data_IF_313360635812
#
_entry.id   IF_313360635812
#
_cell.length_a   1.000
_cell.length_b   1.000
_cell.length_c   1.000
_cell.angle_alpha   90.00
_cell.angle_beta   90.00
_cell.angle_gamma   90.00
#
_symmetry.space_group_name_H-M   'P 1'
#
loop_
_entity.id
_entity.type
_entity.pdbx_description
1 polymer ?
#
# COMPACT_ATOMS: atom_id res chain seq x y z
N UNK A 1 21.44 -27.77 -3.72
CA UNK A 1 21.24 -26.73 -4.19
C UNK A 1 21.15 -25.91 -4.97
N UNK A 2 20.10 -26.21 -5.94
CA UNK A 2 20.16 -25.55 -7.24
C UNK A 2 19.45 -24.16 -7.25
N UNK A 3 20.19 -23.69 -8.56
CA UNK A 3 19.45 -21.88 -8.62
C UNK A 3 18.65 -21.92 -10.07
N UNK A 4 17.57 -21.37 -9.55
CA UNK A 4 16.37 -21.36 -11.02
C UNK A 4 16.18 -19.92 -11.68
N UNK A 5 16.10 -19.63 -12.28
CA UNK A 5 15.86 -18.57 -13.02
C UNK A 5 14.34 -18.39 -13.56
N UNK A 6 14.07 -17.13 -12.86
CA UNK A 6 12.19 -16.37 -13.43
C UNK A 6 12.39 -15.28 -14.02
N UNK A 7 11.75 -15.46 -15.14
CA UNK A 7 11.99 -14.09 -15.59
C UNK A 7 10.49 -12.80 -15.21
N UNK A 8 11.17 -11.72 -15.41
CA UNK A 8 9.93 -11.22 -14.98
C UNK A 8 10.17 -9.54 -15.80
N UNK A 9 8.79 -9.81 -16.86
CA UNK A 9 8.47 -8.43 -17.96
C UNK A 9 8.08 -7.19 -16.66
N UNK A 10 8.66 -5.94 -16.11
CA UNK A 10 8.79 -4.87 -15.37
C UNK A 10 8.52 -3.65 -16.32
N UNK A 11 7.12 -3.51 -16.20
CA UNK A 11 6.54 -2.36 -16.79
C UNK A 11 6.18 -1.50 -15.50
N UNK A 12 6.19 0.08 -16.33
CA UNK A 12 6.41 1.43 -15.39
C UNK A 12 7.54 1.74 -14.43
N UNK A 13 8.74 1.03 -14.71
CA UNK A 13 9.44 1.14 -14.12
C UNK A 13 11.19 2.31 -14.52
N UNK A 14 10.21 3.24 -15.21
CA UNK A 14 10.69 4.71 -15.26
C UNK A 14 10.00 5.68 -14.53
N UNK A 15 9.10 5.14 -14.01
CA UNK A 15 8.25 6.19 -12.81
C UNK A 15 9.14 5.82 -11.51
N UNK A 16 9.68 6.83 -10.45
CA UNK A 16 9.80 6.69 -8.97
C UNK A 16 9.39 5.56 -8.68
N UNK A 17 8.07 4.85 -8.38
CA UNK A 17 7.47 3.94 -7.98
C UNK A 17 8.51 2.40 -8.37
N UNK A 18 8.00 2.37 -9.27
CA UNK A 18 8.70 1.18 -10.14
C UNK A 18 10.41 1.25 -10.34
N UNK A 19 10.87 2.33 -10.27
CA UNK A 19 12.58 2.21 -10.40
C UNK A 19 12.90 1.46 -8.86
N UNK A 20 12.91 2.86 -7.69
CA UNK A 20 13.13 2.44 -6.60
C UNK A 20 12.96 1.87 -5.62
N UNK A 21 11.37 1.62 -5.87
CA UNK A 21 10.68 0.24 -4.85
C UNK A 21 10.80 -0.69 -5.51
N UNK A 22 10.51 -1.35 -6.74
CA UNK A 22 10.29 -2.45 -7.42
C UNK A 22 11.46 -2.90 -7.79
N UNK A 23 12.50 -2.75 -9.09
CA UNK A 23 13.41 -2.64 -9.15
C UNK A 23 14.52 -2.59 -8.74
N UNK A 24 15.22 -1.23 -8.16
CA UNK A 24 16.33 -1.67 -7.06
C UNK A 24 16.24 -1.62 -5.95
N UNK A 25 15.05 -1.51 -5.13
CA UNK A 25 15.55 -2.02 -3.15
C UNK A 25 14.80 -3.48 -2.99
N UNK A 26 14.00 -4.03 -4.38
CA UNK A 26 13.76 -5.80 -4.20
C UNK A 26 14.17 -6.29 -5.18
N UNK A 27 13.95 -5.96 -6.67
CA UNK A 27 14.16 -7.16 -7.29
C UNK A 27 15.54 -7.61 -7.56
N UNK A 28 16.55 -6.12 -7.48
CA UNK A 28 17.95 -6.12 -7.57
C UNK A 28 18.81 -6.41 -6.33
N UNK A 29 17.81 -5.78 -5.08
CA UNK A 29 18.53 -6.19 -3.95
C UNK A 29 18.56 -8.12 -3.93
N UNK A 30 16.93 -8.56 -3.63
CA UNK A 30 16.93 -9.87 -4.22
C UNK A 30 18.29 -10.76 -4.49
N UNK A 31 18.56 -10.12 -5.76
CA UNK A 31 19.56 -10.91 -6.91
C UNK A 31 20.78 -10.56 -6.36
N UNK A 32 21.17 -9.39 -5.82
CA UNK A 32 22.61 -9.09 -4.69
C UNK A 32 22.63 -10.03 -3.58
N UNK A 33 21.83 -10.88 -3.25
CA UNK A 33 21.03 -11.43 -1.51
C UNK A 33 21.44 -12.57 -2.19
N UNK A 34 22.04 -13.13 -3.65
CA UNK A 34 21.31 -14.65 -4.38
C UNK A 34 20.13 -15.13 -3.91
N UNK A 35 19.55 -14.71 -4.40
CA UNK A 35 17.47 -15.25 -5.39
C UNK A 35 17.12 -15.49 -3.79
N UNK A 36 16.14 -15.86 -3.75
CA UNK A 36 14.88 -16.21 -2.95
C UNK A 36 15.23 -17.53 -2.54
N UNK A 37 15.38 -18.01 -1.45
CA UNK A 37 15.30 -18.61 -0.91
C UNK A 37 14.10 -19.95 -1.32
N UNK A 38 13.97 -21.27 -1.45
CA UNK A 38 12.67 -22.02 -1.62
C UNK A 38 12.75 -23.28 -0.53
N UNK A 39 11.37 -23.67 -0.27
CA UNK A 39 10.92 -24.52 0.70
C UNK A 39 12.12 -26.30 0.85
N UNK A 40 12.24 -26.29 -0.61
CA UNK A 40 13.38 -27.35 -0.89
C UNK A 40 15.01 -26.81 -0.87
N UNK A 41 15.40 -26.17 -0.44
CA UNK A 41 16.51 -25.68 -0.60
C UNK A 41 17.23 -24.69 -1.84
N UNK A 42 16.53 -24.78 -2.75
CA UNK A 42 16.60 -24.31 -3.67
C UNK A 42 17.00 -22.66 -3.93
N UNK A 43 17.68 -22.13 -4.76
CA UNK A 43 17.34 -20.44 -4.79
C UNK A 43 16.73 -20.10 -5.98
N UNK A 44 15.43 -19.51 -5.94
CA UNK A 44 15.27 -18.75 -6.76
C UNK A 44 15.81 -17.00 -7.69
N UNK A 45 15.87 -17.01 -8.58
CA UNK A 45 17.00 -16.00 -9.32
C UNK A 45 15.68 -15.18 -10.50
N UNK A 46 15.43 -13.63 -9.65
CA UNK A 46 14.66 -13.57 -10.40
C UNK A 46 15.76 -12.74 -11.45
N UNK A 47 15.05 -12.55 -12.73
CA UNK A 47 15.65 -11.65 -13.71
C UNK A 47 14.79 -10.97 -14.55
N UNK A 48 14.88 -9.36 -14.55
CA UNK A 48 14.05 -8.43 -14.79
C UNK A 48 14.05 -8.72 -16.48
N UNK A 49 13.11 -8.34 -17.15
CA UNK A 49 12.83 -7.85 -18.07
C UNK A 49 12.45 -6.45 -18.46
N UNK A 50 13.01 -5.18 -18.36
CA UNK A 50 12.51 -3.89 -17.92
C UNK A 50 11.97 -3.02 -19.94
N UNK A 51 10.35 -3.09 -19.65
CA UNK A 51 9.87 -2.28 -20.43
C UNK A 51 9.64 -0.89 -20.73
N UNK A 52 9.91 -0.18 -21.58
CA UNK A 52 9.17 1.39 -21.76
C UNK A 52 9.09 1.91 -22.81
N UNK A 53 7.80 2.75 -23.04
CA UNK A 53 7.76 3.54 -24.59
C UNK A 53 9.05 4.43 -25.43
N UNK A 54 10.14 4.61 -24.11
CA UNK A 54 10.86 5.40 -25.34
C UNK A 54 12.02 4.41 -24.95
N UNK A 55 12.86 3.89 -25.73
CA UNK A 55 13.87 3.14 -26.04
C UNK A 55 15.24 3.58 -25.31
N UNK A 56 15.57 5.05 -25.49
CA UNK A 56 16.41 5.56 -24.69
C UNK A 56 16.34 5.23 -23.45
N UNK A 57 15.22 5.77 -23.34
CA UNK A 57 15.51 5.84 -21.62
C UNK A 57 15.34 4.83 -21.01
N UNK A 58 14.42 3.56 -21.91
CA UNK A 58 14.67 2.19 -20.76
C UNK A 58 15.94 2.07 -21.48
N UNK A 59 17.28 2.33 -22.07
CA UNK A 59 18.19 1.70 -22.82
C UNK A 59 19.24 1.86 -21.64
N UNK A 60 19.50 3.05 -21.40
CA UNK A 60 19.89 4.40 -20.27
C UNK A 60 19.70 3.61 -19.08
N UNK A 61 18.71 2.93 -18.86
CA UNK A 61 17.98 3.01 -17.67
C UNK A 61 18.63 1.39 -17.27
N UNK A 62 18.69 0.45 -18.34
CA UNK A 62 19.48 -1.10 -18.32
C UNK A 62 20.84 -0.32 -17.53
N UNK A 63 21.42 0.15 -18.64
CA UNK A 63 22.80 0.07 -18.20
C UNK A 63 23.40 1.01 -16.75
N UNK A 64 22.81 1.62 -16.61
CA UNK A 64 22.75 2.26 -15.05
C UNK A 64 22.83 1.43 -14.52
N UNK A 65 21.35 0.22 -14.23
CA UNK A 65 21.63 -1.36 -13.01
C UNK A 65 22.05 -2.30 -13.60
N UNK A 66 22.78 -2.36 -14.68
CA UNK A 66 23.67 -3.71 -15.44
C UNK A 66 22.14 -4.33 -15.31
N UNK A 67 21.43 -4.12 -15.90
CA UNK A 67 20.35 -4.92 -16.58
C UNK A 67 20.53 -5.37 -18.36
N UNK A 68 20.59 -6.62 -18.32
CA UNK A 68 20.95 -6.93 -19.60
C UNK A 68 19.08 -7.23 -20.68
N UNK A 69 18.45 -7.27 -19.87
CA UNK A 69 17.68 -7.34 -20.90
C UNK A 69 15.97 -6.18 -20.85
N UNK A 70 16.13 -5.44 -21.63
CA UNK A 70 15.22 -4.58 -21.96
C UNK A 70 14.54 -4.39 -23.32
N UNK A 71 13.15 -3.62 -23.32
CA UNK A 71 12.86 -4.05 -24.55
C UNK A 71 11.77 -2.24 -24.59
N UNK A 72 11.31 -1.77 -26.14
CA UNK A 72 10.66 -0.81 -26.22
C UNK A 72 9.07 -1.64 -26.88
N UNK A 73 9.20 -2.89 -27.16
CA UNK A 73 8.16 -3.40 -27.20
C UNK A 73 7.28 -4.31 -26.30
N UNK A 74 6.15 -4.14 -25.92
CA UNK A 74 5.75 -4.91 -24.37
C UNK A 74 4.87 -6.11 -25.31
N UNK A 75 4.62 -5.80 -26.46
CA UNK A 75 4.07 -7.04 -26.87
C UNK A 75 4.98 -8.15 -26.83
N UNK A 76 5.92 -8.08 -27.63
CA UNK A 76 7.01 -9.05 -27.70
C UNK A 76 7.68 -9.14 -26.65
N UNK A 77 7.59 -8.34 -25.36
CA UNK A 77 8.09 -8.88 -23.86
C UNK A 77 6.88 -9.55 -22.83
N UNK A 78 5.38 -9.16 -23.98
CA UNK A 78 4.61 -10.42 -22.83
C UNK A 78 4.18 -12.33 -23.59
N UNK A 79 5.04 -11.89 -24.92
CA UNK A 79 5.19 -13.36 -26.13
C UNK A 79 6.40 -14.68 -25.71
N UNK A 80 7.46 -13.77 -24.61
CA UNK A 80 8.56 -14.80 -23.98
C UNK A 80 8.22 -15.13 -23.38
N UNK A 81 8.42 -16.83 -23.32
CA UNK A 81 8.12 -17.21 -22.41
C UNK A 81 8.99 -17.88 -21.08
N UNK A 82 10.19 -16.99 -21.07
CA UNK A 82 11.11 -17.20 -20.30
C UNK A 82 10.57 -16.22 -19.26
N UNK A 83 9.95 -15.18 -19.35
CA UNK A 83 8.92 -14.76 -18.36
C UNK A 83 7.98 -14.85 -18.22
N UNK A 84 7.64 -16.14 -17.03
CA UNK A 84 6.41 -15.95 -16.57
C UNK A 84 5.63 -14.96 -16.11
N UNK A 85 6.50 -14.52 -15.24
CA UNK A 85 5.24 -12.95 -14.48
C UNK A 85 5.73 -11.62 -14.97
N UNK A 86 4.51 -11.03 -15.00
CA UNK A 86 4.37 -9.48 -15.37
C UNK A 86 4.47 -9.07 -14.54
N UNK A 87 4.46 -7.35 -14.18
CA UNK A 87 4.56 -6.56 -12.73
C UNK A 87 4.36 -5.06 -13.63
N UNK A 88 3.30 -4.65 -13.32
CA UNK A 88 3.07 -3.20 -13.41
C UNK A 88 2.99 -1.76 -12.42
N UNK A 89 3.54 -1.06 -12.52
CA UNK A 89 3.78 0.14 -11.76
C UNK A 89 3.86 1.42 -12.70
N UNK A 90 2.80 1.60 -13.75
CA UNK A 90 2.73 2.32 -14.48
C UNK A 90 1.55 3.36 -13.95
N UNK A 91 1.31 4.01 -14.88
CA UNK A 91 -0.30 4.87 -14.34
C UNK A 91 -1.49 3.90 -14.21
N UNK A 92 -2.31 4.37 -13.13
CA UNK A 92 -3.77 3.44 -12.53
C UNK A 92 -4.44 3.21 -13.46
N UNK A 93 -4.93 4.40 -14.91
CA UNK A 93 -6.02 4.24 -16.14
C UNK A 93 -5.29 3.47 -16.75
N UNK A 94 -4.00 3.09 -17.16
CA UNK A 94 -3.83 1.89 -17.88
C UNK A 94 -3.78 0.60 -17.77
N UNK A 95 -3.35 0.62 -16.41
CA UNK A 95 -3.24 -1.13 -15.24
C UNK A 95 -4.46 -1.89 -15.73
N UNK A 96 -5.53 -1.71 -15.50
CA UNK A 96 -6.86 -3.02 -16.03
C UNK A 96 -6.24 -3.51 -17.23
N UNK A 97 -5.77 -3.08 -18.45
CA UNK A 97 -5.80 -3.07 -19.44
C UNK A 97 -4.76 -3.61 -20.02
N UNK A 98 -3.44 -3.36 -19.55
CA UNK A 98 -2.08 -3.66 -19.37
C UNK A 98 -2.35 -5.56 -18.93
N UNK A 99 -2.67 -5.35 -17.40
CA UNK A 99 -2.90 -6.58 -16.75
C UNK A 99 -3.62 -7.68 -17.41
N UNK A 100 -4.83 -7.14 -18.38
CA UNK A 100 -5.69 -8.15 -19.40
C UNK A 100 -4.56 -8.53 -20.49
N UNK A 101 -4.29 -7.77 -20.87
CA UNK A 101 -2.82 -8.05 -21.63
C UNK A 101 -2.21 -9.40 -21.39
N UNK A 102 -1.56 -8.88 -19.83
CA UNK A 102 -0.58 -10.05 -19.61
C UNK A 102 -1.15 -11.38 -19.45
N UNK A 103 -2.80 -11.26 -18.70
CA UNK A 103 -3.45 -12.38 -18.20
C UNK A 103 -3.40 -13.26 -19.72
N UNK A 104 -3.92 -12.69 -20.85
CA UNK A 104 -4.17 -12.95 -21.73
C UNK A 104 -3.25 -14.09 -22.51
N UNK A 105 -2.16 -12.94 -22.42
CA UNK A 105 -1.03 -13.66 -22.61
C UNK A 105 -0.40 -14.98 -21.61
N UNK A 106 -0.88 -15.12 -20.82
CA UNK A 106 -0.54 -16.47 -20.40
C UNK A 106 0.37 -16.06 -19.03
N UNK A 107 0.43 -14.96 -18.23
CA UNK A 107 1.33 -14.62 -17.77
C UNK A 107 1.06 -14.39 -15.60
N UNK A 108 1.64 -14.76 -14.94
CA UNK A 108 1.20 -14.30 -13.44
C UNK A 108 1.30 -13.29 -13.28
N UNK A 109 0.40 -12.32 -12.85
CA UNK A 109 0.33 -11.20 -12.48
C UNK A 109 0.95 -10.05 -10.89
N UNK A 110 1.51 -9.40 -11.14
CA UNK A 110 1.75 -8.98 -9.90
C UNK A 110 1.46 -6.99 -10.04
N UNK A 111 0.96 -6.34 -9.34
CA UNK A 111 1.22 -4.58 -9.70
C UNK A 111 1.13 -4.15 -8.35
N UNK A 112 1.27 -2.59 -9.04
CA UNK A 112 1.07 -1.69 -8.08
C UNK A 112 -0.62 -1.36 -7.19
N UNK A 113 -1.24 -0.56 -6.47
CA UNK A 113 -2.04 -0.26 -6.25
C UNK A 113 -2.45 1.27 -6.87
N UNK A 114 -3.48 1.57 -6.62
CA UNK A 114 -4.50 0.80 -7.05
C UNK A 114 -4.74 -0.11 -8.36
N UNK A 115 -5.76 -1.28 -8.44
CA UNK A 115 -5.46 -1.95 -9.73
C UNK A 115 -6.03 -1.31 -10.91
N UNK A 116 -7.07 -0.19 -10.70
CA UNK A 116 -7.66 -0.14 -11.56
C UNK A 116 -8.18 1.43 -10.93
N UNK A 117 -8.67 2.59 -12.22
CA UNK A 117 -9.34 3.46 -11.55
C UNK A 117 -10.63 3.54 -11.27
N UNK A 118 -11.55 2.22 -11.54
CA UNK A 118 -13.10 1.74 -11.02
C UNK A 118 -13.15 0.28 -10.50
N UNK A 119 -13.95 0.50 -10.31
CA UNK A 119 -14.22 -0.74 -9.12
C UNK A 119 -14.73 -2.07 -10.09
N UNK A 120 -15.51 -1.40 -11.68
CA UNK A 120 -16.00 -2.40 -12.76
C UNK A 120 -14.42 -3.17 -13.52
N UNK A 121 -13.75 -2.53 -13.19
CA UNK A 121 -12.86 -3.33 -14.12
C UNK A 121 -11.65 -4.03 -13.03
N UNK A 122 -11.49 -3.21 -11.89
CA UNK A 122 -10.96 -4.04 -11.06
C UNK A 122 -11.77 -5.61 -10.84
N UNK A 123 -12.82 -5.89 -10.47
CA UNK A 123 -13.43 -7.12 -10.73
C UNK A 123 -13.66 -7.87 -12.30
N UNK A 124 -13.74 -7.32 -13.11
CA UNK A 124 -13.33 -7.84 -14.74
C UNK A 124 -11.92 -8.53 -15.07
N UNK A 125 -10.81 -8.16 -14.67
CA UNK A 125 -9.65 -8.48 -14.40
C UNK A 125 -9.43 -9.47 -13.35
N UNK A 126 -9.69 -9.42 -12.25
CA UNK A 126 -9.66 -10.76 -11.66
C UNK A 126 -10.68 -12.00 -11.94
N UNK A 127 -11.58 -11.85 -11.84
CA UNK A 127 -12.04 -12.52 -12.97
C UNK A 127 -11.89 -13.41 -13.90
N UNK A 128 -10.96 -12.68 -14.64
CA UNK A 128 -10.12 -13.35 -15.89
C UNK A 128 -9.11 -13.80 -15.38
N UNK A 129 -8.55 -13.35 -14.51
CA UNK A 129 -7.42 -14.21 -14.02
C UNK A 129 -7.57 -15.33 -13.07
N UNK A 130 -8.39 -15.44 -12.06
CA UNK A 130 -9.36 -16.75 -11.71
C UNK A 130 -10.08 -17.69 -12.77
N UNK A 131 -10.47 -17.19 -13.87
CA UNK A 131 -11.02 -17.98 -15.37
C UNK A 131 -9.46 -19.07 -15.67
N UNK A 132 -8.47 -18.16 -15.71
CA UNK A 132 -7.76 -18.44 -16.23
C UNK A 132 -6.82 -19.04 -15.73
N UNK A 133 -6.93 -19.67 -14.09
CA UNK A 133 -5.97 -19.84 -13.34
C UNK A 133 -4.50 -19.46 -13.31
N UNK A 134 -4.26 -18.16 -13.74
CA UNK A 134 -3.15 -17.34 -13.23
C UNK A 134 -3.01 -16.67 -11.78
N UNK A 135 -1.95 -17.23 -11.62
CA UNK A 135 -1.23 -16.81 -9.94
C UNK A 135 -1.38 -14.81 -10.43
N UNK A 136 -1.00 -14.38 -9.26
CA UNK A 136 -2.20 -12.59 -9.22
C UNK A 136 -1.72 -12.37 -7.77
N UNK A 137 -1.46 -10.96 -7.87
CA UNK A 137 -1.22 -10.31 -7.01
C UNK A 137 -1.07 -8.64 -6.66
N UNK A 138 -1.30 -8.19 -5.48
CA UNK A 138 -1.09 -6.67 -5.61
C UNK A 138 -0.67 -6.29 -4.82
N UNK A 139 -0.15 -5.35 -4.67
CA UNK A 139 1.32 -4.52 -3.44
C UNK A 139 0.28 -4.01 -2.37
N UNK A 140 0.80 -4.23 -1.58
CA UNK A 140 0.26 -4.35 0.53
C UNK A 140 1.41 -3.92 0.72
N UNK A 141 2.32 -2.77 0.98
CA UNK A 141 3.49 -2.71 1.38
C UNK A 141 3.21 -2.09 2.50
N UNK A 142 2.07 -1.45 3.00
CA UNK A 142 1.98 -0.77 4.34
C UNK A 142 1.61 -2.02 5.62
N UNK A 143 1.59 -3.06 5.09
CA UNK A 143 1.48 -4.35 5.88
C UNK A 143 2.86 -4.56 6.35
N UNK A 144 3.61 -4.82 6.05
CA UNK A 144 5.14 -4.65 5.97
C UNK A 144 5.76 -3.58 6.65
N UNK A 145 5.19 -2.46 7.03
CA UNK A 145 6.34 -1.57 7.99
C UNK A 145 6.11 -2.00 9.26
N UNK A 146 7.95 -2.17 9.57
CA UNK A 146 8.10 -2.61 10.56
C UNK A 146 7.52 -2.25 12.03
N UNK A 147 6.93 -1.37 12.41
CA UNK A 147 5.94 -0.92 13.36
C UNK A 147 4.80 -1.77 13.50
N UNK A 148 3.91 -1.66 11.96
CA UNK A 148 2.36 -2.79 11.91
C UNK A 148 2.98 -4.31 12.28
N UNK A 149 4.10 -4.51 11.79
CA UNK A 149 4.33 -6.22 12.21
C UNK A 149 4.58 -6.33 13.62
N UNK A 150 5.21 -5.26 14.40
CA UNK A 150 4.71 -5.24 15.55
C UNK A 150 3.77 -5.18 16.31
N UNK A 151 2.82 -4.31 15.71
CA UNK A 151 0.92 -4.24 16.01
C UNK A 151 0.58 -5.20 15.59
N UNK A 152 1.09 -6.34 14.54
CA UNK A 152 0.00 -7.91 14.33
C UNK A 152 0.81 -8.87 15.54
N UNK A 153 2.12 -8.59 16.08
CA UNK A 153 2.54 -9.88 16.40
C UNK A 153 1.33 -9.55 17.78
N UNK A 154 1.39 -8.14 18.48
CA UNK A 154 0.33 -8.63 19.58
C UNK A 154 -1.17 -8.30 19.62
N UNK A 155 -1.48 -8.23 18.41
CA UNK A 155 -3.04 -8.96 17.92
C UNK A 155 -3.15 -10.66 17.70
N UNK A 156 -1.77 -10.84 16.92
CA UNK A 156 -2.01 -12.60 16.66
C UNK A 156 -1.80 -13.47 18.62
N UNK A 157 -0.98 -12.39 19.08
CA UNK A 157 -0.94 -12.90 20.76
C UNK A 157 -1.73 -12.98 21.71
N UNK A 158 -3.07 -11.90 21.41
CA UNK A 158 -4.06 -11.75 22.00
C UNK A 158 -4.20 -10.95 22.99
N UNK A 159 -3.00 -10.03 22.87
CA UNK A 159 -2.18 -8.58 23.75
C UNK A 159 -3.55 -7.86 24.10
N UNK A 160 -4.45 -7.18 23.27
CA UNK A 160 -5.64 -6.69 23.45
C UNK A 160 -6.71 -6.86 23.97
N UNK A 161 -6.93 -8.45 23.83
CA UNK A 161 -8.14 -9.01 24.54
C UNK A 161 -9.37 -8.64 23.39
N UNK A 162 -10.20 -8.29 23.70
CA UNK A 162 -11.81 -7.69 22.45
C UNK A 162 -11.26 -6.00 22.00
N UNK A 163 -11.14 -5.90 20.75
CA UNK A 163 -10.62 -5.07 20.13
C UNK A 163 -11.98 -3.90 20.34
N UNK A 164 -11.80 -2.49 20.56
CA UNK A 164 -12.68 -1.74 21.05
C UNK A 164 -12.72 -0.70 19.83
N UNK A 165 -11.20 0.37 19.39
CA UNK A 165 -11.29 1.01 18.59
C UNK A 165 -9.66 1.10 17.72
N UNK A 166 -9.74 1.79 17.26
CA UNK A 166 -8.62 2.47 16.10
C UNK A 166 -8.47 3.45 15.35
N UNK A 167 -7.56 4.42 15.77
CA UNK A 167 -7.61 5.71 15.34
C UNK A 167 -6.58 5.60 14.64
N UNK A 168 -6.20 6.47 13.39
CA UNK A 168 -5.06 5.88 12.26
C UNK A 168 -4.78 8.15 11.29
N UNK A 169 -3.76 8.47 11.84
CA UNK A 169 -3.09 9.35 11.30
C UNK A 169 -2.00 9.39 10.20
N UNK A 170 -2.17 9.75 9.33
CA UNK A 170 -1.19 9.66 8.18
C UNK A 170 -1.09 11.06 7.68
N UNK A 171 -0.56 11.73 7.15
CA UNK A 171 0.20 12.57 6.22
C UNK A 171 1.29 13.69 6.58
N UNK A 172 1.61 14.82 5.65
CA UNK A 172 2.38 15.64 6.30
C UNK A 172 2.78 17.12 5.03
N UNK A 173 2.93 17.96 5.28
CA UNK A 173 3.16 18.90 4.70
C UNK A 173 4.44 19.31 3.76
N UNK A 174 4.78 18.30 2.90
CA UNK A 174 5.72 18.12 1.88
C UNK A 174 5.37 18.11 0.48
N UNK A 175 4.13 17.81 -0.06
CA UNK A 175 3.58 17.86 -1.03
C UNK A 175 2.66 19.25 -1.42
N UNK A 176 3.38 20.29 -1.43
CA UNK A 176 3.14 21.68 -1.08
C UNK A 176 3.10 21.90 -2.94
N UNK A 177 2.17 22.89 -3.25
CA UNK A 177 2.30 23.64 -4.73
C UNK A 177 1.49 24.95 -4.57
N UNK A 178 1.40 25.58 -3.58
CA UNK A 178 0.92 27.14 -2.68
C UNK A 178 2.07 28.04 -2.86
N UNK A 179 3.40 27.88 -2.76
CA UNK A 179 4.44 28.79 -2.69
C UNK A 179 5.79 28.83 -3.54
N UNK A 180 5.78 27.21 -4.20
CA UNK A 180 6.68 26.78 -5.07
C UNK A 180 5.80 25.64 -5.74
N UNK A 181 6.89 24.94 -6.88
CA UNK A 181 6.23 23.34 -7.46
C UNK A 181 6.22 22.15 -6.36
N UNK A 182 5.13 22.07 -6.68
CA UNK A 182 4.75 20.97 -5.61
C UNK A 182 5.96 19.60 -5.47
N UNK A 183 6.40 18.69 -4.47
CA UNK A 183 7.47 17.62 -4.56
C UNK A 183 6.47 16.55 -4.98
N UNK A 184 5.45 16.37 -5.22
CA UNK A 184 4.37 15.46 -5.72
C UNK A 184 4.35 15.88 -7.09
N UNK A 185 3.71 15.17 -8.02
CA UNK A 185 3.55 15.46 -9.54
C UNK A 185 2.00 16.18 -9.65
N UNK A 186 1.76 17.31 -10.14
CA UNK A 186 0.67 18.22 -10.32
C UNK A 186 -0.79 17.11 -10.63
N UNK A 187 -0.52 15.99 -11.32
CA UNK A 187 -2.05 14.85 -11.32
C UNK A 187 -2.73 14.60 -10.32
N UNK A 188 -2.17 15.03 -9.18
CA UNK A 188 -2.22 14.23 -8.31
C UNK A 188 -3.41 15.04 -7.22
N UNK A 189 -3.63 16.35 -7.57
CA UNK A 189 -4.05 17.30 -7.16
C UNK A 189 -5.36 17.58 -8.47
N UNK A 190 -5.52 16.68 -9.27
CA UNK A 190 -6.73 16.96 -10.29
C UNK A 190 -7.78 15.58 -10.43
N UNK A 191 -9.00 15.73 -10.24
CA UNK A 191 -9.69 14.70 -10.32
C UNK A 191 -9.91 13.90 -11.27
N UNK A 192 -9.63 14.90 -12.76
CA UNK A 192 -10.10 14.14 -14.00
C UNK A 192 -8.93 13.09 -14.51
N UNK A 193 -7.20 13.52 -13.53
CA UNK A 193 -6.03 12.81 -13.82
C UNK A 193 -6.10 11.59 -12.42
N UNK A 194 -7.21 11.37 -12.05
CA UNK A 194 -7.08 10.21 -11.14
C UNK A 194 -6.61 10.77 -9.63
N UNK A 195 -6.12 12.24 -9.50
CA UNK A 195 -6.15 12.41 -8.27
C UNK A 195 -6.98 12.37 -7.06
N UNK A 196 -6.28 13.00 -5.95
CA UNK A 196 -6.95 12.64 -4.76
C UNK A 196 -6.45 11.85 -3.77
N UNK A 197 -6.62 12.41 -2.43
CA UNK A 197 -5.95 11.55 -1.32
C UNK A 197 -7.14 10.23 -1.08
N UNK A 198 -8.18 10.72 -1.51
CA UNK A 198 -8.89 9.44 -1.03
C UNK A 198 -9.15 8.28 -2.07
N UNK A 199 -8.68 8.38 -3.19
CA UNK A 199 -8.33 7.45 -3.91
C UNK A 199 -7.01 6.45 -3.58
N UNK A 200 -6.32 7.93 -3.11
CA UNK A 200 -4.30 6.87 -3.01
C UNK A 200 -4.51 6.17 -1.96
N UNK A 201 -5.11 6.80 -1.12
CA UNK A 201 -4.98 6.29 0.70
C UNK A 201 -5.67 5.03 1.22
N UNK A 202 -7.37 5.36 0.95
CA UNK A 202 -8.22 4.64 1.28
C UNK A 202 -8.18 3.45 0.79
N UNK A 203 -7.48 2.60 -0.22
CA UNK A 203 -7.17 1.53 -0.95
C UNK A 203 -6.04 1.65 0.37
N UNK A 204 -5.34 1.77 0.73
CA UNK A 204 -4.35 1.61 1.65
C UNK A 204 -4.84 0.95 3.49
N UNK A 205 -5.80 2.13 3.44
CA UNK A 205 -6.27 1.81 4.50
C UNK A 205 -7.37 0.40 4.52
N UNK A 206 -7.97 0.18 3.60
CA UNK A 206 -9.10 -1.09 3.41
C UNK A 206 -7.76 -2.69 3.65
N UNK A 207 -6.82 -2.56 3.03
CA UNK A 207 -5.98 -3.95 3.48
C UNK A 207 -5.59 -4.11 4.77
N UNK A 208 -5.71 -2.61 5.40
CA UNK A 208 -4.23 -2.66 6.74
C UNK A 208 -5.86 -2.66 7.90
N UNK A 209 -7.03 -2.07 7.82
CA UNK A 209 -7.67 -2.66 8.70
C UNK A 209 -8.47 -4.01 8.34
N UNK A 210 -8.35 -4.61 7.18
CA UNK A 210 -9.01 -5.98 7.13
C UNK A 210 -8.05 -6.81 6.99
N UNK A 211 -6.61 -6.63 7.45
CA UNK A 211 -6.09 -7.36 7.94
C UNK A 211 -5.17 -7.57 9.24
N UNK A 212 -5.37 -6.23 9.99
CA UNK A 212 -5.26 -6.47 11.06
C UNK A 212 -6.41 -5.95 12.38
N UNK A 213 -7.16 -5.60 11.94
CA UNK A 213 -8.53 -4.87 13.07
C UNK A 213 -10.03 -5.48 12.66
N UNK A 214 -10.19 -5.61 11.34
CA UNK A 214 -11.82 -6.79 11.36
C UNK A 214 -11.78 -5.82 9.76
N UNK A 215 -12.88 -6.88 9.44
CA UNK A 215 -13.19 -6.45 8.00
C UNK A 215 -13.84 -5.62 7.95
N UNK A 216 -13.47 -4.44 6.83
CA UNK A 216 -14.73 -2.95 6.74
C UNK A 216 -16.02 -3.16 6.35
N UNK A 217 -16.84 -3.11 7.07
CA UNK A 217 -18.54 -3.09 6.88
C UNK A 217 -19.07 -1.82 6.34
N UNK A 218 -18.45 -0.54 6.90
CA UNK A 218 -19.51 0.46 6.81
C UNK A 218 -18.37 1.49 6.29
N UNK A 219 -18.35 2.57 5.89
CA UNK A 219 -17.91 3.82 5.86
C UNK A 219 -18.72 4.86 6.06
N UNK A 220 -17.50 6.37 6.24
CA UNK A 220 -17.94 7.37 6.59
C UNK A 220 -17.00 8.41 6.19
N UNK A 221 -16.90 8.85 4.81
CA UNK A 221 -15.71 9.87 4.99
C UNK A 221 -15.89 11.32 4.57
N UNK A 222 -15.16 12.44 4.81
CA UNK A 222 -15.42 13.75 4.37
C UNK A 222 -13.86 14.31 3.59
N UNK A 223 -13.99 14.38 2.38
CA UNK A 223 -12.82 14.87 1.57
C UNK A 223 -12.78 16.43 1.54
N UNK A 224 -11.74 17.00 1.73
CA UNK A 224 -11.36 18.03 1.61
C UNK A 224 -10.31 19.07 0.28
N UNK A 225 -10.26 20.11 -0.17
CA UNK A 225 -9.25 20.59 -1.00
C UNK A 225 -8.98 21.99 -0.40
N UNK A 226 -8.15 21.59 0.89
CA UNK A 226 -7.46 22.53 1.49
C UNK A 226 -6.78 23.55 0.80
N UNK A 227 -6.11 23.44 -0.20
CA UNK A 227 -5.02 24.42 -0.99
C UNK A 227 -5.87 24.24 -2.53
N UNK A 228 -7.01 24.97 -3.40
CA UNK A 228 -7.37 25.03 -4.28
C UNK A 228 -6.82 25.62 -5.16
N UNK A 229 -5.18 26.22 -5.06
CA UNK A 229 -5.10 26.85 -6.33
C UNK A 229 -3.24 26.37 -6.27
N UNK A 230 -2.43 26.06 -7.05
CA UNK A 230 -1.47 25.19 -6.82
C UNK A 230 -0.01 25.88 -8.08
N UNK A 231 0.92 25.18 -8.20
CA UNK A 231 1.52 25.09 -9.06
C UNK A 231 1.85 24.07 -9.56
N UNK A 232 2.12 24.39 -10.62
CA UNK A 232 2.89 22.43 -11.69
C UNK A 232 4.42 22.65 -11.47
N UNK A 233 5.06 21.27 -12.19
CA UNK A 233 5.99 21.26 -11.94
C UNK A 233 6.88 22.36 -13.01
N UNK A 234 6.10 22.81 -14.02
CA UNK A 234 7.01 24.28 -14.78
C UNK A 234 6.76 25.54 -14.05
N UNK A 235 5.92 25.64 -13.65
CA UNK A 235 5.92 26.88 -12.45
C UNK A 235 4.61 27.59 -12.77
N UNK A 236 3.42 27.02 -13.56
CA UNK A 236 2.13 27.57 -13.86
C UNK A 236 1.46 27.32 -12.83
N UNK A 237 0.58 28.01 -12.88
CA UNK A 237 -0.40 27.96 -11.77
C UNK A 237 -1.55 27.16 -12.24
N UNK A 238 -3.13 26.51 -11.36
CA UNK A 238 -3.86 25.87 -11.88
C UNK A 238 -4.58 25.83 -10.89
N UNK A 239 -5.67 25.66 -10.99
CA UNK A 239 -7.00 25.47 -9.87
C UNK A 239 -6.88 23.45 -9.40
N UNK A 240 -6.38 23.03 -8.69
CA UNK A 240 -6.66 21.90 -7.86
C UNK A 240 -8.03 21.22 -7.38
N UNK A 241 -8.72 20.61 -7.94
CA UNK A 241 -10.02 20.13 -7.93
C UNK A 241 -10.00 18.65 -6.91
N UNK A 242 -9.29 18.15 -6.99
CA UNK A 242 -8.85 16.64 -5.96
C UNK A 242 -8.67 17.04 -4.77
N UNK A 243 -9.53 16.52 -3.58
CA UNK A 243 -8.78 16.00 -2.42
C UNK A 243 -7.95 15.73 -1.53
N UNK A 244 -7.28 17.15 -0.71
CA UNK A 244 -5.71 16.82 -0.61
C UNK A 244 -5.70 16.11 1.04
N UNK A 245 -7.07 16.36 1.39
CA UNK A 245 -7.73 15.74 2.95
C UNK A 245 -8.37 14.79 3.26
N UNK A 246 -8.94 13.96 3.78
CA UNK A 246 -9.51 12.87 3.72
C UNK A 246 -10.06 12.51 5.33
N UNK A 247 -11.10 12.69 5.97
CA UNK A 247 -10.98 12.13 7.63
C UNK A 247 -12.39 10.93 7.34
N UNK A 248 -11.87 10.00 7.74
CA UNK A 248 -12.64 8.78 7.27
C UNK A 248 -13.18 7.88 8.88
N UNK A 249 -14.39 7.58 8.80
CA UNK A 249 -14.75 6.58 10.04
C UNK A 249 -15.13 5.53 9.19
N UNK A 250 -15.33 4.17 10.02
CA UNK A 250 -15.47 2.81 9.38
C UNK A 250 -15.58 2.06 10.96
N UNK A 251 -16.90 1.34 10.74
CA UNK A 251 -17.39 0.12 11.26
C UNK A 251 -17.18 -1.25 10.74
N UNK A 252 -15.62 -1.84 11.57
CA UNK A 252 -15.48 -3.03 11.29
C UNK A 252 -16.04 -4.18 12.00
N UNK A 253 -15.58 -5.29 10.98
CA UNK A 253 -16.36 -6.65 11.71
C UNK A 253 -16.20 -7.14 13.52
N UNK A 254 -17.09 -7.30 14.44
CA UNK A 254 -17.13 -7.26 15.50
C UNK A 254 -17.13 -6.35 16.07
N UNK A 255 -17.70 -5.10 15.99
CA UNK A 255 -18.00 -3.64 16.00
C UNK A 255 -16.80 -3.14 17.10
N UNK A 256 -16.03 -3.12 16.20
CA UNK A 256 -14.61 -1.98 16.22
C UNK A 256 -14.71 -0.73 15.65
N UNK A 257 -14.21 0.34 16.11
CA UNK A 257 -15.04 1.33 15.39
C UNK A 257 -13.30 2.21 15.46
N UNK A 258 -13.69 2.10 13.61
CA UNK A 258 -11.77 3.09 13.27
C UNK A 258 -11.87 4.45 12.42
N UNK A 259 -11.08 5.46 13.09
CA UNK A 259 -11.12 6.67 12.47
C UNK A 259 -9.20 7.07 11.70
N UNK A 260 -9.57 7.08 10.15
CA UNK A 260 -8.84 7.35 10.17
C UNK A 260 -7.90 8.59 9.08
N UNK A 261 -8.06 9.51 9.93
CA UNK A 261 -6.78 10.98 8.45
C UNK A 261 -6.13 10.76 8.00
N UNK A 262 -5.99 11.22 6.84
CA UNK A 262 -5.07 11.56 5.66
C UNK A 262 -5.11 12.96 5.43
N UNK A 263 -3.65 13.51 5.18
CA UNK A 263 -3.83 14.60 4.93
C UNK A 263 -2.68 15.45 4.08
N UNK A 264 -2.33 15.52 3.16
CA UNK A 264 -1.17 16.39 2.54
C UNK A 264 -0.82 17.58 2.86
N UNK A 265 -1.61 17.99 3.54
CA UNK A 265 -1.33 19.53 4.43
C UNK A 265 -1.80 19.99 5.46
N UNK A 266 -0.41 18.99 6.43
CA UNK A 266 -0.56 18.73 7.92
C UNK A 266 0.82 19.21 8.41
N UNK A 267 1.10 19.76 9.17
CA UNK A 267 2.07 19.59 10.05
C UNK A 267 2.35 18.60 11.21
N UNK A 268 3.64 17.80 11.33
CA UNK A 268 3.56 16.78 11.86
C UNK A 268 4.45 17.51 13.27
N UNK A 269 3.70 16.83 14.29
CA UNK A 269 4.04 16.98 15.39
C UNK A 269 3.47 15.82 16.47
N UNK A 270 4.11 14.68 15.82
CA UNK A 270 4.03 12.66 16.42
C UNK A 270 5.25 12.28 15.69
N UNK A 271 5.90 11.43 16.58
CA UNK A 271 7.27 10.54 15.92
C UNK A 271 6.71 10.12 14.65
N UNK A 272 6.00 10.20 13.84
CA UNK A 272 5.92 9.75 12.98
C UNK A 272 4.78 10.08 11.60
N UNK A 273 5.31 10.01 10.51
CA UNK A 273 4.25 10.32 9.54
C UNK A 273 3.17 9.72 9.22
N UNK A 274 3.09 8.67 9.80
CA UNK A 274 1.63 7.44 9.54
C UNK A 274 1.88 7.16 11.11
N UNK A 275 0.49 7.10 11.81
CA UNK A 275 0.97 6.04 13.12
C UNK A 275 -0.90 5.83 13.20
N UNK A 276 -1.02 4.41 14.04
CA UNK A 276 -1.65 3.65 13.89
C UNK A 276 -2.04 3.40 15.70
N UNK A 277 -3.26 4.07 16.49
CA UNK A 277 -3.47 3.58 18.04
C UNK A 277 -4.33 2.45 18.16
N UNK A 278 -3.94 1.23 18.26
CA UNK A 278 -5.23 0.29 18.46
C UNK A 278 -5.52 -0.18 20.27
N UNK A 279 -6.86 0.13 20.65
CA UNK A 279 -7.09 -0.08 21.78
C UNK A 279 -8.18 -1.38 22.11
N UNK A 280 -7.87 -2.10 23.29
CA UNK A 280 -8.31 -3.02 23.42
C UNK A 280 -8.83 -3.58 24.85
N UNK A 281 -9.56 -3.90 25.12
CA UNK A 281 -10.00 -4.52 27.02
C UNK A 281 -9.19 -4.37 27.77
N UNK A 282 -7.73 -5.29 27.56
CA UNK A 282 -6.70 -5.53 27.69
C UNK A 282 -5.49 -4.91 28.00
N UNK A 283 -4.97 -4.15 26.55
CA UNK A 283 -3.93 -3.41 26.27
C UNK A 283 -4.21 -2.38 25.43
N UNK A 284 -3.36 -1.28 24.94
CA UNK A 284 -3.17 -0.47 24.06
C UNK A 284 -1.78 -0.81 22.90
N UNK A 285 -1.93 -0.42 22.16
CA UNK A 285 -0.66 0.04 21.72
C UNK A 285 -0.45 1.13 20.41
N UNK A 286 0.56 1.97 20.06
CA UNK A 286 0.73 2.31 19.37
C UNK A 286 1.87 2.35 18.29
N UNK A 287 1.35 2.05 16.67
CA UNK A 287 2.37 1.52 15.87
C UNK A 287 2.44 2.71 14.84
N UNK A 288 3.97 3.37 14.39
CA UNK A 288 4.34 4.12 13.80
C UNK A 288 4.70 2.97 12.43
N UNK A 289 5.88 4.26 11.84
CA UNK A 289 6.79 2.91 10.20
C UNK A 289 7.47 2.34 11.02
N UNK A 290 8.18 2.42 12.26
CA UNK A 290 9.38 1.38 12.88
C UNK A 290 9.06 1.22 14.46
N UNK A 291 8.51 1.76 14.48
CA UNK A 291 8.11 1.58 16.20
C UNK A 291 6.78 0.87 16.71
N UNK A 292 7.03 0.45 17.58
CA UNK A 292 5.21 0.53 18.39
C UNK A 292 5.17 0.39 19.62
N UNK A 293 4.84 0.92 20.70
CA UNK A 293 4.42 1.19 21.93
C UNK A 293 3.01 0.55 22.67
N UNK A 294 3.51 -0.24 23.77
CA UNK A 294 2.58 -0.90 24.52
C UNK A 294 2.04 -0.35 25.98
N UNK A 295 1.10 -0.38 25.93
CA UNK A 295 0.65 -0.14 27.50
C UNK A 295 -0.35 -1.03 27.80
N UNK A 296 -0.45 -2.24 28.77
CA UNK A 296 -1.29 -3.08 29.47
C UNK A 296 -2.42 -2.83 30.46
N UNK A 297 -3.36 -3.24 30.69
CA UNK A 297 -4.60 -2.88 31.80
C UNK A 297 -3.21 -2.74 33.34
N UNK A 298 -2.39 -3.60 33.58
CA UNK A 298 -2.08 -3.80 34.98
C UNK A 298 -1.30 -2.31 34.96
N UNK A 299 -0.61 -1.64 34.09
CA UNK A 299 0.19 -0.77 34.12
C UNK A 299 -0.28 0.67 33.49
N UNK A 300 -2.01 0.34 33.52
CA UNK A 300 -2.30 1.67 33.08
C UNK A 300 -2.44 2.56 34.18
N UNK A 301 -2.33 3.60 33.93
CA UNK A 301 -2.20 4.80 35.34
C UNK A 301 -3.79 4.90 35.30
N UNK A 302 -4.16 5.56 36.59
CA UNK A 302 -5.58 5.92 37.13
C UNK A 302 -5.34 7.11 37.98
N UNK A 303 -5.65 8.37 36.29
CA UNK A 303 -6.03 10.14 36.83
C UNK A 303 -6.65 10.04 37.35
N UNK A 304 -6.82 10.79 38.68
CA UNK A 304 -8.07 10.80 38.91
C UNK A 304 -7.85 12.83 38.16
N UNK A 305 -9.02 13.52 38.18
CA UNK A 305 -9.74 14.57 37.47
C UNK A 305 -9.82 15.76 38.56
N UNK A 306 -8.88 16.63 38.51
CA UNK A 306 -9.03 17.54 39.86
C UNK A 306 -8.75 18.85 38.62
N UNK A 307 -9.77 19.74 38.82
CA UNK A 307 -8.89 21.46 37.59
C UNK A 307 -8.22 22.10 38.26
N UNK A 308 -8.39 21.42 39.66
CA UNK A 308 -7.38 22.74 40.52
C UNK A 308 -6.33 22.54 41.63
N UNK A 309 -5.94 21.07 40.79
CA UNK A 309 -4.26 20.37 40.79
C UNK A 309 -3.67 20.19 39.30
N UNK A 310 -2.25 20.78 39.28
CA UNK A 310 -1.84 20.33 37.97
C UNK A 310 -1.55 18.38 38.25
N UNK A 311 -1.88 18.24 37.03
CA UNK A 311 -1.85 16.51 36.66
C UNK A 311 -0.25 16.46 36.86
N UNK A 312 -0.26 15.34 37.78
CA UNK A 312 1.57 14.54 38.45
C UNK A 312 2.10 13.50 37.43
N UNK A 313 0.91 13.13 36.59
CA UNK A 313 1.16 11.46 36.43
C UNK A 313 1.94 11.81 34.74
N UNK A 314 2.87 10.96 34.50
CA UNK A 314 3.39 10.67 33.31
C UNK A 314 3.00 10.25 32.35
N UNK A 315 1.87 10.41 31.36
CA UNK A 315 0.94 9.18 30.97
C UNK A 315 1.96 8.65 29.96
N UNK A 316 3.15 8.67 29.46
CA UNK A 316 4.39 7.63 28.88
C UNK A 316 5.22 7.47 29.65
N UNK A 317 4.72 7.37 31.14
CA UNK A 317 5.95 6.01 31.62
C UNK A 317 6.17 4.75 31.86
N UNK A 318 4.61 4.27 31.39
CA UNK A 318 3.92 3.28 31.91
C UNK A 318 4.08 2.71 30.32
N UNK A 319 4.41 3.64 29.12
CA UNK A 319 4.10 2.53 28.00
C UNK A 319 5.60 2.05 27.36
N UNK A 320 5.55 0.70 27.06
CA UNK A 320 6.76 -0.27 27.09
C UNK A 320 7.33 -0.13 25.43
N UNK A 321 8.38 -0.15 24.90
CA UNK A 321 8.49 -0.74 23.16
C UNK A 321 8.67 -1.64 23.00
N UNK A 322 7.82 -2.17 21.63
CA UNK A 322 8.22 -3.72 21.40
C UNK A 322 9.39 -3.90 20.64
N UNK A 323 10.21 -4.67 21.03
CA UNK A 323 11.52 -4.62 20.58
C UNK A 323 11.55 -5.82 19.20
N UNK A 324 12.33 -5.27 18.54
CA UNK A 324 12.69 -6.11 16.95
C UNK A 324 12.70 -7.52 17.36
N UNK A 325 13.09 -8.30 16.31
CA UNK A 325 12.79 -9.92 16.43
C UNK A 325 13.57 -9.89 14.99
N UNK A 326 13.94 -8.61 13.80
CA UNK A 326 14.63 -9.39 12.96
C UNK A 326 14.96 -7.42 12.53
N UNK A 327 16.28 -7.40 12.14
CA UNK A 327 16.32 -6.41 10.85
C UNK A 327 14.90 -5.97 9.99
N UNK A 328 14.40 -4.70 10.37
CA UNK A 328 13.72 -4.13 9.22
C UNK A 328 14.48 -4.35 7.84
N UNK A 329 13.42 -4.90 7.53
CA UNK A 329 13.37 -4.97 5.76
C UNK A 329 12.68 -4.19 5.06
N UNK A 330 12.82 -4.05 3.40
CA UNK A 330 11.64 -3.43 2.80
C UNK A 330 10.68 -4.05 2.21
N UNK A 331 9.42 -3.30 2.72
CA UNK A 331 8.28 -3.85 2.52
C UNK A 331 7.86 -4.63 1.62
N UNK A 332 8.10 -3.48 -0.03
CA UNK A 332 8.25 -4.21 -0.92
C UNK A 332 8.69 -5.21 -1.45
N UNK A 333 10.17 -5.61 -0.63
CA UNK A 333 11.01 -6.50 -1.25
C UNK A 333 10.31 -7.89 -0.25
N UNK A 334 9.76 -7.76 0.88
CA UNK A 334 9.54 -8.91 1.34
C UNK A 334 8.19 -9.18 0.63
N UNK A 335 7.42 -8.63 0.11
CA UNK A 335 6.43 -9.03 -0.43
C UNK A 335 6.32 -9.75 -1.78
N UNK A 336 7.81 -9.03 -2.76
CA UNK A 336 8.29 -10.19 -3.92
C UNK A 336 8.62 -11.04 -3.47
N UNK A 337 9.43 -11.03 -2.53
CA UNK A 337 10.18 -12.67 -2.33
C UNK A 337 8.80 -13.33 -1.85
N UNK A 338 7.78 -13.32 -0.84
CA UNK A 338 6.55 -14.08 -0.86
C UNK A 338 6.06 -14.18 -1.85
N UNK A 339 5.59 -13.37 -3.07
CA UNK A 339 4.71 -13.76 -4.27
C UNK A 339 5.74 -14.18 -4.97
N UNK A 340 7.40 -14.32 -5.26
CA UNK A 340 8.28 -15.06 -5.97
C UNK A 340 7.87 -16.81 -5.49
N UNK A 341 7.81 -17.32 -4.40
CA UNK A 341 7.56 -18.04 -3.69
C UNK A 341 6.21 -18.98 -3.98
N UNK A 342 5.28 -17.61 -3.87
CA UNK A 342 4.10 -18.23 -4.67
C UNK A 342 3.65 -19.07 -5.78
N UNK A 343 4.48 -18.05 -6.79
CA UNK A 343 4.30 -18.50 -7.81
C UNK A 343 5.50 -20.10 -8.28
N UNK A 344 6.37 -19.92 -7.75
CA UNK A 344 7.53 -20.71 -7.67
C UNK A 344 7.06 -22.55 -7.25
N UNK A 345 6.58 -22.16 -6.32
CA UNK A 345 6.11 -23.49 -4.86
C UNK A 345 4.87 -23.52 -4.64
N UNK A 346 3.50 -22.30 -4.74
CA UNK A 346 2.49 -22.71 -4.38
C UNK A 346 2.51 -22.62 -3.03
N UNK A 347 3.69 -21.39 -2.21
CA UNK A 347 3.72 -21.16 -0.79
C UNK A 347 2.54 -20.27 -1.15
N UNK A 348 1.71 -19.81 0.66
CA UNK A 348 0.96 -19.10 0.91
C UNK A 348 0.39 -18.05 0.85
N UNK A 349 -0.20 -17.09 -0.08
CA UNK A 349 -0.34 -16.29 -0.52
C UNK A 349 -1.68 -15.58 -0.46
N UNK A 350 -2.04 -14.26 0.21
CA UNK A 350 -3.78 -13.71 0.52
C UNK A 350 -3.55 -12.17 -0.50
N UNK A 351 -2.28 -11.77 -0.84
CA UNK A 351 -2.44 -10.64 -1.50
C UNK A 351 -3.33 -10.38 -3.03
N UNK A 352 -4.18 -11.33 -3.62
CA UNK A 352 -4.70 -11.03 -4.52
C UNK A 352 -5.16 -10.21 -5.53
N UNK A 353 -5.72 -10.02 -6.51
CA UNK A 353 -6.41 -9.06 -7.24
C UNK A 353 -7.59 -8.48 -6.51
N UNK A 354 -8.44 -9.97 -6.17
CA UNK A 354 -9.50 -9.22 -4.85
C UNK A 354 -9.35 -8.44 -4.20
N UNK A 355 -8.27 -8.28 -3.21
CA UNK A 355 -8.06 -7.51 -2.07
C UNK A 355 -7.40 -6.49 -2.79
N UNK A 356 -6.65 -6.27 -3.74
CA UNK A 356 -6.91 -4.92 -5.07
C UNK A 356 -8.31 -4.52 -4.55
N UNK A 357 -9.36 -4.97 -5.84
CA UNK A 357 -10.76 -4.50 -5.73
C UNK A 357 -11.05 -3.95 -4.82
N UNK A 358 -11.37 -4.56 -3.03
CA UNK A 358 -11.92 -4.37 -2.07
C UNK A 358 -11.40 -2.96 -1.72
N UNK A 359 -9.98 -2.25 -2.43
CA UNK A 359 -9.16 -1.35 -2.00
C UNK A 359 -9.89 0.18 -3.17
N UNK A 360 -10.10 -0.11 -4.38
CA UNK A 360 -10.72 0.57 -5.15
C UNK A 360 -12.41 0.72 -4.84
N UNK A 361 -12.56 -0.34 -4.24
CA UNK A 361 -14.52 -0.03 -3.80
C UNK A 361 -14.01 1.03 -2.44
N UNK A 362 -13.39 0.55 -1.90
CA UNK A 362 -13.27 1.74 -0.16
C UNK A 362 -13.39 2.96 -1.01
N UNK A 363 -12.22 3.11 -1.94
CA UNK A 363 -12.09 4.55 -2.81
C UNK A 363 -13.34 5.32 -3.22
N UNK A 364 -13.70 3.99 -4.08
CA UNK A 364 -15.31 4.81 -4.32
C UNK A 364 -16.38 5.10 -3.69
N UNK A 365 -16.52 4.25 -2.49
CA UNK A 365 -17.11 4.23 -1.49
C UNK A 365 -17.06 5.70 -0.79
N UNK A 366 -15.71 5.54 -0.50
CA UNK A 366 -15.36 6.99 0.43
C UNK A 366 -15.56 8.48 0.04
N UNK A 367 -15.33 8.25 -1.79
CA UNK A 367 -16.26 9.57 -2.93
C UNK A 367 -17.43 9.62 -2.56
N UNK A 368 -18.51 8.18 -2.50
CA UNK A 368 -19.62 8.73 -2.41
C UNK A 368 -20.03 9.15 -1.38
N UNK A 369 -18.99 8.80 -0.39
CA UNK A 369 -20.04 8.96 1.47
C UNK A 369 -20.06 10.21 1.51
N UNK A 370 -18.46 11.12 0.51
CA UNK A 370 -18.53 12.45 0.62
C UNK A 370 -19.88 13.56 -0.10
N UNK A 371 -19.87 13.08 -1.08
CA UNK A 371 -20.77 13.67 -2.13
C UNK A 371 -21.56 13.48 -1.34
N UNK A 372 -22.72 12.64 -1.04
CA UNK A 372 -23.98 11.91 -0.83
C UNK A 372 -24.28 12.81 0.86
N UNK A 373 -22.96 13.28 1.76
CA UNK A 373 -23.07 13.35 3.29
C UNK A 373 -23.80 12.40 4.13
N UNK A 374 -23.06 10.88 3.80
CA UNK A 374 -23.86 9.60 4.74
C UNK A 374 -22.93 8.62 4.80
N UNK A 375 -23.18 7.85 5.95
CA UNK A 375 -22.51 6.23 5.59
C UNK A 375 -22.99 5.39 4.97
N UNK A 376 -21.99 4.68 4.12
CA UNK A 376 -22.22 2.97 3.58
C UNK A 376 -21.91 2.44 3.91
N UNK A 377 -22.12 1.79 3.36
CA UNK A 377 -22.54 0.08 3.88
C UNK A 377 -21.17 -0.83 3.00
N UNK A 378 -20.47 -1.40 2.84
CA UNK A 378 -19.07 -1.88 2.04
C UNK A 378 -19.53 -3.11 1.76
N UNK A 379 -20.07 -3.74 0.73
CA UNK A 379 -21.12 -5.06 0.99
C UNK A 379 -19.50 -5.91 0.07
N UNK A 380 -19.90 -7.24 0.66
CA UNK A 380 -18.98 -8.59 0.21
C UNK A 380 -18.58 -7.98 -1.43
N UNK A 381 -17.66 -8.66 -2.24
CA UNK A 381 -17.67 -8.12 -3.53
C UNK A 381 -17.46 -10.08 -3.95
N UNK A 382 -18.44 -10.13 -5.25
CA UNK A 382 -18.43 -11.05 -5.81
C UNK A 382 -17.71 -11.54 -7.14
N UNK A 383 -16.96 -12.63 -6.82
CA UNK A 383 -15.55 -12.75 -7.60
C UNK A 383 -15.60 -14.06 -8.68
#
# INVERSE_FOLDING_TARGET
>A
MAERQIGIVMHGVTGRMGLNQHLVRSILAIRKEGGVKLSNGDRLMPEPLIVGRNPDKIERLAKAHGIARWSSDLDAALSDTSCPIFFDAGTTQMRAALLTRAIEAGKHVYCEKPISDNLQDALAVTRLARSKGIKHGVVQDKLFLPGLLKMKRLIDAGFFGRMVSVRGEFGYWVFEGDLEPAQRPSWNYKSAEGGGIILDMLCHWRYVLDNLFGEVKAVSCLGATHIPERWDETGRRYDADADDAAYASFELEGGVIAQINSSWCVRVRRDDLVTFQADGVKGSAVAGLTRCWTQDRVNTPKPVWNPDEPQKLDFFSTWAEVPDREPAENGFKLQWEMFLRYVAEDAPWKYGLQEGAKGVQLAELGLKSWKERKWLDVPALEV
#
